data_IF_760762381637
#
_entry.id   IF_760762381637
#
_cell.length_a   1.000
_cell.length_b   1.000
_cell.length_c   1.000
_cell.angle_alpha   90.00
_cell.angle_beta   90.00
_cell.angle_gamma   90.00
#
_symmetry.space_group_name_H-M   'P 1'
#
loop_
_entity.id
_entity.type
_entity.pdbx_description
1 polymer ?
#
# COMPACT_ATOMS: atom_id res chain seq x y z
N UNK A 1 -27.38 -15.75 11.85
CA UNK A 1 -27.66 -15.53 10.42
C UNK A 1 -26.47 -14.59 9.92
N UNK A 2 -25.72 -13.59 11.11
CA UNK A 2 -24.37 -12.87 10.80
C UNK A 2 -23.20 -13.98 10.58
N UNK A 3 -23.81 -15.47 11.04
CA UNK A 3 -22.54 -16.43 10.60
C UNK A 3 -22.19 -16.54 9.50
N UNK A 4 -22.81 -16.58 8.41
CA UNK A 4 -22.51 -17.37 6.72
C UNK A 4 -21.51 -15.60 6.28
N UNK A 5 -22.11 -14.94 6.52
CA UNK A 5 -21.20 -13.77 6.06
C UNK A 5 -19.21 -13.88 6.81
N UNK A 6 -19.33 -13.95 8.02
CA UNK A 6 -18.56 -13.80 8.62
C UNK A 6 -17.94 -15.35 8.34
N UNK A 7 -18.19 -15.97 8.01
CA UNK A 7 -17.18 -17.51 7.77
C UNK A 7 -16.84 -17.41 6.37
N UNK A 8 -17.44 -16.79 5.28
CA UNK A 8 -17.42 -16.24 4.01
C UNK A 8 -16.10 -15.18 4.11
N UNK A 9 -16.27 -13.91 4.56
CA UNK A 9 -14.96 -13.18 5.47
C UNK A 9 -13.71 -13.89 5.54
N UNK A 10 -13.61 -15.24 6.11
CA UNK A 10 -12.75 -15.53 6.97
C UNK A 10 -12.44 -16.70 6.03
N UNK A 11 -12.70 -17.29 5.30
CA UNK A 11 -12.45 -18.38 4.17
C UNK A 11 -11.63 -17.37 3.19
N UNK A 12 -12.08 -15.69 2.82
CA UNK A 12 -11.88 -15.45 1.86
C UNK A 12 -9.99 -15.23 2.61
N UNK A 13 -10.25 -14.51 3.91
CA UNK A 13 -8.73 -13.77 4.15
C UNK A 13 -7.77 -15.13 3.90
N UNK A 14 -8.20 -16.58 4.65
CA UNK A 14 -7.75 -18.10 5.00
C UNK A 14 -7.21 -18.26 3.42
N UNK A 15 -7.75 -17.96 2.21
CA UNK A 15 -7.42 -18.19 1.10
C UNK A 15 -6.17 -16.83 0.81
N UNK A 16 -6.66 -15.92 1.01
CA UNK A 16 -5.52 -15.11 0.93
C UNK A 16 -3.84 -15.59 1.12
N UNK A 17 -4.03 -15.95 2.57
CA UNK A 17 -2.76 -16.26 2.84
C UNK A 17 -1.92 -17.53 2.75
N UNK A 18 -2.88 -18.91 2.34
CA UNK A 18 -2.44 -19.54 1.64
C UNK A 18 -1.78 -19.39 0.11
N UNK A 19 -2.30 -18.33 -0.51
CA UNK A 19 -2.09 -18.17 -2.16
C UNK A 19 -1.00 -17.34 -1.62
N UNK A 20 -0.40 -16.86 -0.95
CA UNK A 20 0.74 -15.67 -0.61
C UNK A 20 0.62 -14.57 -1.00
N UNK A 21 -1.09 -14.12 -1.39
CA UNK A 21 -1.19 -12.52 -2.29
C UNK A 21 -0.51 -11.40 -1.54
N UNK A 22 0.48 -11.57 -2.06
CA UNK A 22 1.09 -9.45 -1.85
C UNK A 22 0.30 -8.43 -1.75
N UNK A 23 0.70 -7.79 -0.35
CA UNK A 23 -0.02 -6.49 -0.72
C UNK A 23 0.68 -5.11 -0.40
N UNK A 24 0.79 -4.64 -1.90
CA UNK A 24 1.57 -3.75 -1.56
C UNK A 24 0.94 -2.09 -1.08
N UNK A 25 1.87 -1.65 0.10
CA UNK A 25 1.46 -0.32 0.72
C UNK A 25 2.58 0.86 -0.37
N UNK A 26 1.95 1.85 -0.83
CA UNK A 26 2.52 3.01 -1.04
C UNK A 26 3.06 3.63 0.11
N UNK A 27 3.91 4.51 0.23
CA UNK A 27 4.44 5.33 1.46
C UNK A 27 5.16 6.35 0.87
N UNK A 28 4.97 7.38 1.09
CA UNK A 28 5.93 8.79 0.87
C UNK A 28 6.80 8.55 1.34
N UNK A 29 8.40 9.09 0.40
CA UNK A 29 9.89 9.05 0.48
C UNK A 29 9.30 10.81 1.22
N UNK A 30 9.68 10.93 2.65
CA UNK A 30 10.02 11.87 3.80
C UNK A 30 10.93 12.58 3.68
N UNK A 31 12.07 12.21 2.98
CA UNK A 31 13.35 12.37 2.89
C UNK A 31 13.98 12.71 4.54
N UNK A 32 13.91 11.31 4.90
CA UNK A 32 14.47 11.15 6.55
C UNK A 32 13.44 12.02 7.41
N UNK A 33 12.78 12.92 7.65
CA UNK A 33 11.76 13.47 7.94
C UNK A 33 10.81 12.56 8.52
N UNK A 34 10.21 13.11 10.11
CA UNK A 34 9.42 12.03 10.63
C UNK A 34 7.91 12.67 10.11
N UNK A 35 6.96 11.58 9.95
CA UNK A 35 5.73 11.85 9.24
C UNK A 35 4.60 11.02 9.64
N UNK A 36 3.62 11.37 10.57
CA UNK A 36 2.57 10.56 11.20
C UNK A 36 1.87 9.33 10.12
N UNK A 37 1.60 10.17 9.24
CA UNK A 37 0.85 9.70 8.10
C UNK A 37 1.50 8.66 7.42
N UNK A 38 2.78 8.77 7.17
CA UNK A 38 3.98 7.44 6.89
C UNK A 38 3.94 6.47 8.11
N UNK A 39 4.44 6.45 8.97
CA UNK A 39 4.35 6.17 10.02
C UNK A 39 2.90 5.20 10.03
N UNK A 40 1.83 5.64 9.81
CA UNK A 40 0.52 4.37 9.81
C UNK A 40 0.78 3.64 8.73
N UNK A 41 1.24 3.76 7.75
CA UNK A 41 1.13 3.07 6.71
C UNK A 41 2.53 1.85 6.70
N UNK A 42 3.23 2.43 7.73
CA UNK A 42 3.86 1.08 8.30
C UNK A 42 3.67 0.56 9.46
N UNK A 43 2.88 1.03 10.03
CA UNK A 43 1.95 0.36 11.34
C UNK A 43 0.75 -0.38 10.58
N UNK A 44 0.14 -0.50 9.70
CA UNK A 44 -0.31 -1.52 8.65
C UNK A 44 -0.05 -2.46 8.14
N UNK A 45 1.22 -2.24 7.90
CA UNK A 45 2.42 -3.37 7.28
C UNK A 45 2.87 -3.71 8.19
N UNK A 46 3.20 -3.85 9.24
CA UNK A 46 3.68 -4.66 10.49
C UNK A 46 2.35 -5.34 10.85
N UNK A 47 1.24 -4.62 10.78
CA UNK A 47 -0.26 -5.54 11.72
C UNK A 47 -0.15 -6.47 10.52
N UNK A 48 -0.35 -6.10 9.31
CA UNK A 48 -0.62 -7.51 8.18
C UNK A 48 0.73 -8.57 8.52
N UNK A 49 1.73 -7.96 8.39
CA UNK A 49 2.66 -9.09 8.31
C UNK A 49 2.51 -10.20 9.52
N UNK A 50 2.15 -9.14 10.75
CA UNK A 50 1.94 -10.29 12.08
C UNK A 50 0.57 -11.12 11.82
N UNK A 51 -0.36 -10.26 11.25
CA UNK A 51 -1.43 -11.51 10.51
C UNK A 51 -1.20 -12.93 9.56
N UNK A 52 -0.44 -12.92 9.09
CA UNK A 52 0.63 -13.60 8.12
C UNK A 52 0.05 -13.51 6.53
N UNK A 53 -0.17 -11.89 6.60
CA UNK A 53 -0.21 -11.72 5.07
C UNK A 53 1.53 -11.21 4.58
N UNK A 54 1.65 -11.22 3.33
CA UNK A 54 2.78 -10.91 2.85
C UNK A 54 2.87 -8.76 2.60
N UNK A 55 2.90 -8.03 3.27
CA UNK A 55 3.09 -6.47 3.23
C UNK A 55 4.55 -5.80 2.14
N UNK A 56 3.82 -5.14 1.53
CA UNK A 56 5.19 -5.11 1.12
C UNK A 56 5.08 -3.56 0.37
N UNK A 57 6.08 -2.67 1.29
CA UNK A 57 6.20 -0.90 0.95
C UNK A 57 6.86 -0.79 -0.51
N UNK A 58 5.94 0.26 -1.16
CA UNK A 58 6.60 0.49 -2.54
C UNK A 58 6.15 2.50 -2.55
N UNK A 59 7.32 2.08 -2.87
CA UNK A 59 8.06 3.77 -3.35
C UNK A 59 8.04 4.19 -4.67
N UNK A 60 7.49 5.20 -4.55
CA UNK A 60 7.59 5.72 -6.30
C UNK A 60 9.35 5.62 -6.54
N UNK A 61 10.49 6.40 -6.09
CA UNK A 61 11.62 6.19 -6.51
C UNK A 61 12.42 5.56 -5.83
N UNK A 62 13.57 4.85 -6.59
CA UNK A 62 14.58 3.85 -6.03
C UNK A 62 15.53 4.56 -4.80
N UNK A 63 15.70 6.08 -5.33
CA UNK A 63 16.32 6.51 -4.19
C UNK A 63 15.89 6.87 -3.20
N UNK A 64 14.75 6.39 -2.62
CA UNK A 64 14.34 6.97 -1.29
C UNK A 64 15.07 6.63 0.10
N UNK A 65 14.66 7.98 0.74
CA UNK A 65 15.70 8.32 2.11
C UNK A 65 15.42 6.93 3.00
N UNK A 66 14.53 6.04 3.20
CA UNK A 66 13.62 5.29 4.47
C UNK A 66 13.23 6.38 5.36
N UNK A 67 13.15 4.93 6.17
CA UNK A 67 12.45 5.62 7.65
C UNK A 67 13.68 5.25 8.76
N UNK A 68 14.69 4.66 8.41
CA UNK A 68 15.43 4.29 9.54
C UNK A 68 15.78 5.42 11.00
N UNK A 69 15.98 6.65 10.14
CA UNK A 69 16.33 7.45 11.29
C UNK A 69 15.31 7.98 11.98
N UNK A 70 13.76 7.89 12.00
CA UNK A 70 12.86 8.03 12.75
C UNK A 70 12.10 6.85 13.04
N UNK A 71 11.79 5.91 12.48
CA UNK A 71 10.97 5.03 12.75
C UNK A 71 11.99 3.53 13.38
N UNK A 72 13.11 3.34 13.10
CA UNK A 72 14.15 2.26 13.67
C UNK A 72 14.49 1.47 12.66
N UNK A 73 15.61 0.64 12.48
CA UNK A 73 15.75 0.32 11.34
C UNK A 73 14.51 -1.66 11.45
N UNK A 74 14.16 -1.76 12.76
CA UNK A 74 13.02 -2.98 12.49
C UNK A 74 12.05 -3.30 11.64
N UNK A 75 11.33 -1.51 10.91
CA UNK A 75 10.62 -1.45 10.23
C UNK A 75 10.85 -1.60 8.83
N UNK A 76 12.57 -1.57 8.39
CA UNK A 76 12.96 -1.76 7.50
C UNK A 76 13.62 -3.52 7.15
N UNK A 77 13.92 -3.39 8.03
CA UNK A 77 14.47 -5.11 7.49
C UNK A 77 13.40 -6.33 7.87
N UNK A 78 12.31 -6.05 8.83
CA UNK A 78 10.88 -6.63 8.33
C UNK A 78 9.82 -7.10 7.54
N UNK A 79 9.81 -5.77 6.86
CA UNK A 79 9.05 -5.54 6.00
C UNK A 79 9.75 -4.96 4.21
N UNK A 80 9.43 -5.81 3.00
CA UNK A 80 10.31 -5.56 1.78
C UNK A 80 10.09 -4.56 1.50
N UNK A 81 11.15 -3.91 1.14
CA UNK A 81 10.56 -2.47 -0.12
C UNK A 81 10.93 -2.58 -1.40
N UNK A 82 9.92 -2.15 -2.49
CA UNK A 82 10.36 -2.20 -3.82
C UNK A 82 9.92 -0.69 -4.31
N UNK A 83 10.26 -0.20 -4.98
CA UNK A 83 9.81 0.78 -6.14
C UNK A 83 9.00 0.50 -7.31
N UNK A 84 8.06 1.31 -7.72
CA UNK A 84 7.81 1.91 -9.02
C UNK A 84 8.71 1.98 -10.80
N UNK A 85 9.51 2.60 -9.69
CA UNK A 85 10.61 3.30 -10.87
C UNK A 85 11.81 1.82 -11.85
N UNK A 86 11.39 1.89 -12.88
CA UNK A 86 11.89 0.95 -13.74
C UNK A 86 11.49 -0.05 -13.98
N UNK A 87 9.90 -0.18 -13.72
CA UNK A 87 8.75 -1.12 -14.00
C UNK A 87 8.90 -2.62 -13.65
N UNK A 88 9.81 -2.81 -12.93
CA UNK A 88 10.11 -4.60 -12.55
C UNK A 88 8.98 -5.01 -11.61
N UNK A 89 7.93 -4.60 -11.24
CA UNK A 89 6.93 -5.05 -10.51
C UNK A 89 6.43 -6.32 -10.83
N UNK A 90 6.30 -7.31 -10.60
CA UNK A 90 5.78 -8.84 -10.72
C UNK A 90 4.05 -8.72 -10.25
N UNK A 91 3.40 -7.64 -10.26
CA UNK A 91 1.49 -7.15 -9.88
C UNK A 91 1.08 -8.49 -10.25
N UNK A 92 0.31 -9.19 -9.67
CA UNK A 92 -0.66 -10.46 -10.25
C UNK A 92 -2.10 -9.88 -9.78
N UNK A 93 -2.86 -10.77 -10.38
CA UNK A 93 -4.65 -10.09 -10.11
C UNK A 93 -4.80 -10.05 -8.73
N UNK A 94 -4.20 -11.21 -8.25
CA UNK A 94 -4.56 -12.06 -6.83
C UNK A 94 -3.83 -10.81 -5.35
N UNK A 95 -2.67 -9.57 -6.24
CA UNK A 95 -2.24 -8.63 -5.66
C UNK A 95 -3.06 -7.96 -4.74
N UNK A 96 -2.74 -7.22 -3.67
CA UNK A 96 -3.63 -5.61 -3.73
C UNK A 96 -2.79 -4.75 -3.64
N UNK A 97 -2.99 -3.70 -4.02
CA UNK A 97 -2.72 -2.02 -3.34
C UNK A 97 -3.36 -0.96 -3.11
N UNK A 98 -2.79 -0.78 -1.95
CA UNK A 98 -2.98 0.28 -0.82
C UNK A 98 -2.51 1.77 -1.41
N UNK A 99 -3.44 2.69 -2.12
CA UNK A 99 -2.82 3.82 -2.37
C UNK A 99 -3.25 4.79 -1.47
N UNK A 100 -2.21 5.56 -0.44
CA UNK A 100 -2.68 6.54 0.40
C UNK A 100 -3.27 7.78 -1.07
N UNK A 101 -4.37 8.66 -0.32
CA UNK A 101 -5.04 9.66 -1.19
C UNK A 101 -3.93 10.57 -1.66
N UNK A 102 -2.92 10.90 -1.30
CA UNK A 102 -1.78 11.69 -1.15
C UNK A 102 -0.92 11.38 -2.61
N UNK A 103 -1.08 10.33 -3.17
CA UNK A 103 -0.43 9.58 -4.40
C UNK A 103 -1.57 9.62 -5.42
N UNK A 104 -2.86 10.49 -5.35
CA UNK A 104 -3.62 10.80 -6.14
C UNK A 104 -3.08 10.98 -8.01
N UNK A 105 -1.92 11.99 -7.79
CA UNK A 105 -0.72 11.95 -9.03
C UNK A 105 -0.16 11.13 -9.84
N UNK A 106 -0.18 9.67 -8.58
CA UNK A 106 0.58 8.58 -9.19
C UNK A 106 -0.67 7.81 -10.24
N UNK A 107 -1.78 8.17 -9.94
CA UNK A 107 -3.04 6.93 -10.47
C UNK A 107 -2.29 6.43 -11.88
N UNK A 108 -2.42 7.61 -12.77
CA UNK A 108 -2.10 6.96 -14.11
C UNK A 108 -0.84 5.69 -13.90
N UNK A 109 0.19 5.90 -13.88
CA UNK A 109 0.82 4.94 -13.58
C UNK A 109 0.33 3.32 -12.97
N UNK A 110 -0.47 3.46 -12.33
CA UNK A 110 -0.87 2.59 -11.36
C UNK A 110 -2.27 1.77 -11.77
N UNK A 111 -3.17 2.85 -12.31
CA UNK A 111 -4.71 2.24 -12.80
C UNK A 111 -4.30 1.37 -13.81
N UNK A 112 -3.22 0.55 -14.72
CA UNK A 112 -3.70 -0.57 -15.39
C UNK A 112 -2.84 -1.61 -14.66
N UNK A 113 -2.42 -1.89 -13.59
CA UNK A 113 -2.29 -2.76 -12.84
C UNK A 113 -3.33 -4.02 -12.54
N UNK A 114 -2.76 -4.91 -12.77
CA UNK A 114 -4.25 -6.08 -12.41
C UNK A 114 -4.22 -6.53 -11.27
N UNK A 115 -3.78 -5.91 -10.40
CA UNK A 115 -4.55 -6.19 -9.35
C UNK A 115 -5.74 -5.50 -8.52
N UNK A 116 -5.98 -6.00 -7.13
CA UNK A 116 -7.28 -4.98 -6.72
C UNK A 116 -6.56 -3.99 -6.11
N UNK A 117 -7.40 -2.62 -5.93
CA UNK A 117 -7.14 -1.15 -5.81
C UNK A 117 -7.88 -0.78 -4.66
N UNK A 118 -6.82 -0.21 -3.35
CA UNK A 118 -8.00 0.50 -2.40
C UNK A 118 -7.12 1.80 -2.06
N UNK A 119 -8.13 2.66 -1.78
CA UNK A 119 -7.71 4.10 -1.89
C UNK A 119 -7.50 4.32 -0.08
N UNK A 120 -6.72 4.44 0.61
CA UNK A 120 -6.61 4.92 1.97
C UNK A 120 -6.71 6.13 2.18
N UNK A 121 -7.98 7.09 2.73
CA UNK A 121 -8.12 8.69 2.51
C UNK A 121 -7.21 8.51 3.99
N UNK A 122 -6.60 9.59 4.34
CA UNK A 122 -5.92 9.94 5.64
C UNK A 122 -6.39 11.27 5.81
N UNK A 123 -6.75 12.47 4.79
CA UNK A 123 -6.99 13.27 4.66
C UNK A 123 -8.14 13.46 3.66
N UNK A 124 -8.97 14.47 4.47
CA UNK A 124 -10.22 14.72 3.20
C UNK A 124 -9.94 15.91 1.99
N UNK A 125 -9.01 16.73 2.49
CA UNK A 125 -8.58 17.52 1.68
C UNK A 125 -7.27 16.70 0.24
N UNK A 126 -6.18 16.42 0.78
CA UNK A 126 -6.00 15.49 0.02
C UNK A 126 -6.85 14.70 -1.16
N UNK A 127 -7.90 13.98 -0.82
CA UNK A 127 -8.91 13.44 -1.50
C UNK A 127 -9.12 13.92 -3.24
N UNK A 128 -9.18 15.11 -3.25
CA UNK A 128 -9.25 15.90 -4.36
C UNK A 128 -8.35 16.70 -4.71
N UNK A 129 -7.53 17.54 -3.43
CA UNK A 129 -6.13 18.30 -4.03
C UNK A 129 -4.94 17.56 -4.47
N UNK A 130 -4.89 15.81 -4.77
CA UNK A 130 -3.77 15.31 -5.08
C UNK A 130 -4.04 14.92 -6.50
N UNK A 131 -5.19 15.21 -7.21
CA UNK A 131 -5.88 14.49 -8.73
C UNK A 131 -5.19 15.47 -9.11
N UNK A 132 -4.52 15.13 -10.85
CA UNK A 132 -4.50 16.34 -11.78
C UNK A 132 -5.78 16.37 -12.72
N UNK A 133 -5.20 17.57 -13.17
CA UNK A 133 -6.93 17.64 -14.33
C UNK A 133 -7.30 16.45 -15.11
N UNK A 134 -8.69 16.17 -15.09
CA UNK A 134 -9.33 15.13 -15.60
C UNK A 134 -9.04 13.61 -15.06
N UNK A 135 -8.40 13.54 -13.80
CA UNK A 135 -8.01 12.01 -13.25
C UNK A 135 -9.08 12.30 -11.95
N UNK A 136 -9.80 11.19 -11.86
CA UNK A 136 -11.44 10.84 -10.53
C UNK A 136 -10.38 9.40 -10.03
N UNK A 137 -11.16 9.65 -9.01
CA UNK A 137 -10.89 7.80 -8.14
C UNK A 137 -11.45 6.94 -8.33
N UNK A 138 -12.58 7.08 -9.27
CA UNK A 138 -13.15 5.91 -10.08
C UNK A 138 -12.48 5.58 -11.70
N UNK A 139 -11.33 5.94 -11.60
CA UNK A 139 -10.14 5.38 -12.64
C UNK A 139 -9.64 4.46 -12.25
N UNK A 140 -9.35 4.56 -10.73
CA UNK A 140 -8.55 3.86 -9.77
C UNK A 140 -8.99 2.26 -9.78
#
# INVERSE_FOLDING_TARGET
MGNLAQEKVLQSIKTLREKKARIYLFAQDTKGNAKASVKYIYDVASTLKKGGFNPIILHEKNDYAGVESWLGNEYMNEIPHQSIEGQNLEISPEDFLILPEIFGYVMDQVKTLPCAKIVLTQSYAYLLETLQPGQTWAQF
#
